data_IF_978588009808
#
_entry.id   IF_978588009808
#
_cell.length_a   1.000
_cell.length_b   1.000
_cell.length_c   1.000
_cell.angle_alpha   90.00
_cell.angle_beta   90.00
_cell.angle_gamma   90.00
#
_symmetry.space_group_name_H-M   'P 1'
#
loop_
_entity.id
_entity.type
_entity.pdbx_description
1 polymer ?
#
# COMPACT_ATOMS: atom_id res chain seq x y z
N UNK A 1 40.73 -61.26 -4.89
CA UNK A 1 40.89 -59.56 -5.14
C UNK A 1 39.32 -59.56 -4.56
N UNK A 2 39.39 -59.31 -3.13
CA UNK A 2 38.16 -58.79 -2.43
C UNK A 2 38.53 -57.72 -1.03
N UNK A 3 39.68 -57.90 -1.13
CA UNK A 3 39.65 -56.90 0.35
C UNK A 3 40.19 -55.22 0.03
N UNK A 4 40.56 -54.71 -1.03
CA UNK A 4 40.49 -53.76 -1.31
C UNK A 4 38.46 -52.99 -2.32
N UNK A 5 38.30 -53.47 -2.28
CA UNK A 5 36.47 -53.39 -2.68
C UNK A 5 36.15 -53.35 -0.88
N UNK A 6 36.40 -53.85 -0.10
CA UNK A 6 35.79 -53.22 1.61
C UNK A 6 36.09 -51.98 1.95
N UNK A 7 37.58 -51.24 1.75
CA UNK A 7 37.80 -49.88 2.28
C UNK A 7 37.49 -48.95 0.70
N UNK A 8 37.51 -49.39 -0.05
CA UNK A 8 36.36 -48.30 -1.08
C UNK A 8 34.92 -47.87 -0.87
N UNK A 9 34.09 -49.09 -0.23
CA UNK A 9 32.45 -48.96 0.30
C UNK A 9 32.93 -48.09 1.96
N UNK A 10 33.70 -48.20 2.85
CA UNK A 10 33.75 -47.66 3.95
C UNK A 10 34.32 -46.24 3.71
N UNK A 11 35.33 -46.17 2.82
CA UNK A 11 35.60 -44.80 2.14
C UNK A 11 34.89 -44.06 1.85
N UNK A 12 33.75 -44.77 0.88
CA UNK A 12 32.08 -43.70 0.40
C UNK A 12 31.34 -43.36 1.27
N UNK A 13 30.68 -44.58 2.38
CA UNK A 13 30.01 -44.27 3.44
C UNK A 13 30.57 -43.10 4.68
N UNK A 14 31.72 -43.05 4.38
CA UNK A 14 32.34 -41.93 5.60
C UNK A 14 32.15 -40.69 4.80
N UNK A 15 32.62 -40.57 3.81
CA UNK A 15 32.27 -39.62 2.94
C UNK A 15 30.97 -38.72 3.13
N UNK A 16 30.15 -39.49 2.42
CA UNK A 16 28.65 -39.20 2.74
C UNK A 16 27.94 -39.04 3.92
N UNK A 17 28.49 -39.36 4.63
CA UNK A 17 28.23 -38.82 5.97
C UNK A 17 28.50 -37.61 6.79
N UNK A 18 29.57 -37.63 6.43
CA UNK A 18 30.42 -36.02 6.89
C UNK A 18 29.79 -34.97 6.05
N UNK A 19 29.49 -34.86 4.40
CA UNK A 19 28.49 -34.08 4.04
C UNK A 19 27.17 -33.91 4.14
N UNK A 20 26.45 -35.15 4.53
CA UNK A 20 25.03 -35.49 5.15
C UNK A 20 25.48 -33.77 7.10
N UNK A 21 26.32 -34.35 7.13
CA UNK A 21 26.80 -33.37 8.60
C UNK A 21 26.90 -31.75 8.00
N UNK A 22 27.47 -31.75 7.11
CA UNK A 22 28.16 -30.41 6.61
C UNK A 22 27.01 -29.55 5.84
N UNK A 23 26.26 -30.60 5.38
CA UNK A 23 25.13 -29.84 4.45
C UNK A 23 23.35 -30.05 4.88
N UNK A 24 23.69 -30.74 6.05
CA UNK A 24 22.04 -31.29 6.10
C UNK A 24 22.37 -30.93 7.95
N UNK A 25 21.81 -29.67 8.26
CA UNK A 25 21.35 -28.86 9.36
C UNK A 25 20.94 -29.83 9.90
N UNK A 26 20.82 -30.66 10.88
CA UNK A 26 19.91 -31.45 12.00
C UNK A 26 20.00 -30.96 12.82
N UNK A 27 18.69 -30.13 13.24
CA UNK A 27 17.86 -29.51 14.58
C UNK A 27 17.34 -31.02 14.74
N UNK A 28 18.00 -31.12 16.28
CA UNK A 28 17.44 -31.86 17.60
C UNK A 28 16.33 -31.07 18.58
N UNK A 29 15.33 -31.17 18.30
CA UNK A 29 14.42 -30.68 19.29
C UNK A 29 15.08 -31.50 20.94
N UNK A 30 15.30 -31.11 21.80
CA UNK A 30 15.55 -31.20 22.79
C UNK A 30 14.85 -30.08 23.83
N UNK A 31 13.59 -30.88 24.57
CA UNK A 31 12.97 -30.69 25.86
C UNK A 31 14.05 -29.98 26.88
N UNK A 32 14.05 -28.60 27.17
CA UNK A 32 14.47 -28.72 28.82
C UNK A 32 13.69 -26.93 29.10
N UNK A 33 13.01 -27.53 30.21
CA UNK A 33 12.51 -26.46 30.89
C UNK A 33 12.97 -25.85 32.33
N UNK A 34 13.02 -24.91 32.55
CA UNK A 34 13.94 -23.82 33.44
C UNK A 34 13.89 -22.37 33.34
N UNK A 35 13.74 -21.37 34.04
CA UNK A 35 13.83 -20.29 33.91
C UNK A 35 15.35 -19.19 34.48
N UNK A 36 15.18 -18.05 33.68
CA UNK A 36 16.65 -17.02 34.30
C UNK A 36 16.16 -16.34 33.42
N UNK A 37 15.85 -14.76 33.81
CA UNK A 37 15.25 -13.35 33.48
C UNK A 37 16.97 -12.47 33.05
N UNK A 38 16.65 -11.96 32.26
CA UNK A 38 17.99 -10.61 31.87
C UNK A 38 19.50 -10.93 31.71
N UNK A 39 20.12 -9.99 30.78
CA UNK A 39 20.01 -9.01 29.93
C UNK A 39 21.11 -9.18 29.09
N UNK A 40 20.58 -8.96 28.18
CA UNK A 40 22.33 -8.12 27.09
C UNK A 40 21.82 -7.66 25.98
N UNK A 41 22.50 -6.80 26.81
CA UNK A 41 23.14 -5.52 26.10
C UNK A 41 24.02 -5.74 24.78
N UNK A 42 24.20 -5.09 23.75
CA UNK A 42 25.62 -5.03 22.87
C UNK A 42 25.78 -5.71 21.74
N UNK A 43 25.21 -5.18 20.41
CA UNK A 43 25.78 -5.09 19.52
C UNK A 43 26.86 -3.87 19.38
N UNK A 44 28.42 -4.73 19.33
CA UNK A 44 29.50 -3.47 19.02
C UNK A 44 29.49 -3.93 17.64
N UNK A 45 29.50 -2.35 17.22
CA UNK A 45 30.08 -2.06 15.42
C UNK A 45 29.92 -1.02 14.37
N UNK A 46 30.61 0.17 15.35
CA UNK A 46 30.52 1.28 14.68
C UNK A 46 31.58 2.28 14.93
N UNK A 47 32.50 2.57 14.19
CA UNK A 47 33.73 2.70 14.72
C UNK A 47 33.38 4.76 14.85
N UNK A 48 34.46 5.22 15.94
CA UNK A 48 33.59 6.18 16.26
C UNK A 48 34.73 7.56 15.53
N UNK A 49 34.17 8.54 15.09
CA UNK A 49 34.58 9.48 14.08
C UNK A 49 33.58 10.17 13.52
N UNK A 50 32.78 11.18 14.56
CA UNK A 50 31.97 11.95 14.50
C UNK A 50 31.59 12.33 16.17
N UNK A 51 32.24 14.02 16.58
CA UNK A 51 32.19 14.23 17.80
C UNK A 51 30.84 15.41 18.08
N UNK A 52 30.03 14.86 18.22
CA UNK A 52 28.61 15.72 18.42
C UNK A 52 28.84 16.42 19.87
N UNK A 53 28.71 17.37 20.14
CA UNK A 53 28.84 18.09 21.59
C UNK A 53 27.23 17.75 21.76
N UNK A 54 27.66 17.28 23.16
CA UNK A 54 26.61 16.83 24.05
C UNK A 54 26.04 18.18 24.77
N UNK A 55 24.67 18.61 24.09
CA UNK A 55 23.97 19.71 25.11
C UNK A 55 23.23 19.00 26.17
N UNK A 56 23.54 19.23 27.26
CA UNK A 56 22.95 18.57 28.52
C UNK A 56 21.68 19.61 29.17
N UNK A 57 20.83 19.30 28.37
CA UNK A 57 19.26 20.15 28.22
C UNK A 57 18.72 19.04 29.28
N UNK A 58 17.40 18.74 30.21
CA UNK A 58 16.59 17.87 30.43
C UNK A 58 16.12 17.72 29.50
N UNK A 59 15.82 16.90 28.95
CA UNK A 59 14.41 16.41 27.79
C UNK A 59 14.05 15.51 28.86
N UNK A 60 12.48 15.71 29.39
CA UNK A 60 12.05 15.03 29.93
C UNK A 60 11.57 13.67 29.19
N UNK A 61 11.76 12.15 28.93
CA UNK A 61 11.29 11.17 28.05
C UNK A 61 9.88 11.24 27.79
N UNK A 62 9.18 11.38 26.20
CA UNK A 62 8.07 11.38 26.42
C UNK A 62 7.91 10.07 26.28
N UNK A 63 7.74 9.13 26.97
CA UNK A 63 7.16 7.87 26.93
C UNK A 63 6.48 7.11 28.20
N UNK A 64 5.64 7.88 28.37
CA UNK A 64 4.32 7.06 28.95
C UNK A 64 3.09 7.50 27.85
N UNK A 65 3.30 5.45 27.50
CA UNK A 65 1.69 5.64 26.33
C UNK A 65 0.68 5.46 26.88
N UNK A 66 0.48 6.51 27.60
CA UNK A 66 -1.03 6.78 27.78
C UNK A 66 -2.09 5.91 26.94
N UNK A 67 -2.93 4.99 27.34
CA UNK A 67 -3.87 4.72 26.39
C UNK A 67 -4.64 5.54 25.67
N UNK A 68 -4.53 6.07 24.74
CA UNK A 68 -5.31 6.51 23.49
C UNK A 68 -6.97 5.94 23.43
N UNK A 69 -7.49 7.11 23.96
CA UNK A 69 -8.86 6.88 24.09
C UNK A 69 -9.19 6.74 22.61
N UNK A 70 -10.09 6.02 22.39
CA UNK A 70 -10.56 5.35 21.02
C UNK A 70 -11.61 6.02 20.16
N UNK A 71 -10.96 7.42 19.65
CA UNK A 71 -12.16 8.20 18.79
C UNK A 71 -12.32 7.73 17.71
N UNK A 72 -12.21 6.18 17.31
CA UNK A 72 -12.80 5.95 16.31
C UNK A 72 -14.05 5.46 16.40
N UNK A 73 -14.85 6.24 17.51
CA UNK A 73 -16.72 5.98 17.62
C UNK A 73 -17.86 6.26 16.71
N UNK A 74 -17.45 6.24 15.22
CA UNK A 74 -18.33 6.40 14.44
C UNK A 74 -17.90 5.17 13.36
N UNK A 75 -16.99 4.33 12.99
CA UNK A 75 -16.69 2.94 12.20
C UNK A 75 -17.42 2.18 12.98
N UNK A 76 -17.96 1.43 12.77
CA UNK A 76 -18.89 0.18 12.84
C UNK A 76 -18.14 -1.36 13.07
N UNK A 77 -17.76 -2.40 13.89
CA UNK A 77 -16.26 -2.76 13.91
C UNK A 77 -16.54 -3.82 12.69
N UNK A 78 -17.79 -3.97 11.74
CA UNK A 78 -17.93 -4.92 10.33
C UNK A 78 -17.43 -4.06 9.78
N UNK A 79 -17.88 -2.62 9.23
CA UNK A 79 -16.51 -1.87 8.66
C UNK A 79 -15.15 -1.91 8.47
N UNK A 80 -14.83 -1.53 9.91
CA UNK A 80 -13.29 -1.55 10.42
C UNK A 80 -12.62 -3.29 9.70
N UNK A 81 -13.68 -4.24 10.24
CA UNK A 81 -12.95 -5.72 9.68
C UNK A 81 -13.04 -5.70 8.01
N UNK A 82 -13.94 -5.25 7.20
CA UNK A 82 -13.97 -5.20 5.62
C UNK A 82 -13.01 -4.45 5.01
N UNK A 83 -12.71 -3.14 5.49
CA UNK A 83 -11.59 -2.67 5.30
C UNK A 83 -9.84 -3.11 5.43
N UNK A 84 -10.10 -3.86 6.71
CA UNK A 84 -8.97 -4.36 6.41
C UNK A 84 -8.91 -5.85 5.54
N UNK A 85 -9.66 -6.60 5.37
CA UNK A 85 -9.90 -7.86 4.53
C UNK A 85 -9.53 -7.05 3.13
N UNK A 86 -10.08 -6.27 2.84
CA UNK A 86 -9.29 -5.40 1.88
C UNK A 86 -8.68 -4.96 0.99
N UNK A 87 -7.74 -4.25 2.72
CA UNK A 87 -6.18 -3.90 2.58
C UNK A 87 -5.06 -5.26 2.08
N UNK A 88 -5.46 -6.31 3.03
CA UNK A 88 -4.84 -7.85 2.74
C UNK A 88 -5.26 -8.24 1.35
N UNK A 89 -6.40 -8.56 0.59
CA UNK A 89 -6.39 -9.10 -0.82
C UNK A 89 -5.85 -7.69 -1.29
N UNK A 90 -5.88 -6.29 -1.26
CA UNK A 90 -5.17 -5.59 -2.23
C UNK A 90 -3.69 -5.53 -2.23
N UNK A 91 -2.92 -5.38 -1.01
CA UNK A 91 -1.28 -5.86 -0.78
C UNK A 91 -1.27 -6.71 -1.79
N UNK A 92 -1.96 -7.95 -1.93
CA UNK A 92 -1.04 -9.39 -3.10
C UNK A 92 -1.42 -8.66 -4.70
N UNK A 93 -1.85 -7.83 -4.69
CA UNK A 93 -1.88 -7.32 -5.95
C UNK A 93 -0.35 -6.48 -6.85
N UNK A 94 -0.79 -6.88 -8.15
CA UNK A 94 0.49 -6.89 -9.04
C UNK A 94 -0.13 -6.88 -10.30
N UNK A 95 0.70 -6.06 -11.01
CA UNK A 95 0.13 -5.96 -12.65
C UNK A 95 -0.38 -6.97 -13.62
N UNK A 96 0.25 -7.87 -13.21
CA UNK A 96 -0.26 -9.33 -13.93
C UNK A 96 -1.18 -10.36 -13.05
N UNK A 97 -1.89 -10.05 -12.10
CA UNK A 97 -2.80 -10.58 -10.98
C UNK A 97 -4.26 -10.00 -10.87
N UNK A 98 -3.97 -8.50 -10.48
CA UNK A 98 -5.31 -7.36 -10.18
C UNK A 98 -5.42 -6.15 -11.66
N UNK A 99 -4.57 -6.23 -12.45
CA UNK A 99 -4.93 -5.54 -13.52
C UNK A 99 -5.37 -6.27 -15.08
N UNK A 100 -5.89 -6.32 -15.77
CA UNK A 100 -6.33 -6.65 -17.08
C UNK A 100 -5.72 -6.38 -17.87
N UNK A 101 -4.49 -6.41 -18.61
CA UNK A 101 -3.73 -5.83 -19.97
C UNK A 101 -4.19 -5.99 -21.26
N UNK A 102 -5.62 -7.11 -21.35
CA UNK A 102 -5.89 -7.54 -22.40
C UNK A 102 -6.35 -6.33 -22.92
N UNK A 103 -7.30 -5.89 -22.24
CA UNK A 103 -8.08 -4.51 -22.57
C UNK A 103 -7.19 -3.34 -23.50
N UNK A 104 -5.73 -3.14 -22.67
CA UNK A 104 -5.31 -2.13 -22.90
C UNK A 104 -4.33 -2.85 -24.72
N UNK A 105 -4.09 -3.69 -24.75
CA UNK A 105 -3.66 -4.12 -25.81
C UNK A 105 -4.05 -4.53 -27.04
N UNK A 106 -6.05 -4.36 -26.85
CA UNK A 106 -7.00 -4.49 -27.55
C UNK A 106 -7.40 -3.06 -28.35
N UNK A 107 -7.37 -2.31 -27.60
CA UNK A 107 -7.91 -1.08 -27.96
C UNK A 107 -7.12 0.07 -28.07
N UNK A 108 -5.87 0.00 -27.20
CA UNK A 108 -5.23 0.42 -26.97
C UNK A 108 -5.32 1.13 -25.60
N UNK A 109 -3.95 2.13 -25.23
CA UNK A 109 -3.97 2.36 -23.80
C UNK A 109 -5.05 3.61 -23.82
N UNK A 110 -6.61 3.51 -23.23
CA UNK A 110 -7.79 4.13 -23.15
C UNK A 110 -8.28 4.58 -21.59
N UNK A 111 -8.69 5.95 -21.62
CA UNK A 111 -9.23 6.29 -19.90
C UNK A 111 -10.42 6.19 -20.22
N UNK A 112 -11.53 5.87 -19.47
CA UNK A 112 -12.98 6.40 -18.98
C UNK A 112 -13.12 6.56 -17.75
N UNK A 113 -13.64 8.20 -17.95
CA UNK A 113 -14.40 8.82 -16.59
C UNK A 113 -15.65 8.30 -16.60
N UNK A 114 -16.04 8.07 -15.24
CA UNK A 114 -17.56 7.94 -14.94
C UNK A 114 -18.68 9.20 -15.21
N UNK A 115 -19.20 8.99 -15.84
CA UNK A 115 -20.43 10.26 -15.91
C UNK A 115 -20.72 10.67 -14.03
N UNK A 116 -20.79 11.95 -14.10
CA UNK A 116 -20.84 12.06 -12.45
C UNK A 116 -22.39 12.32 -12.14
N UNK A 117 -22.30 11.83 -10.74
CA UNK A 117 -23.63 11.27 -10.44
C UNK A 117 -24.47 12.85 -9.71
N UNK A 118 -25.64 12.90 -10.00
CA UNK A 118 -26.60 14.04 -9.84
C UNK A 118 -26.16 13.79 -7.91
N UNK A 119 -26.19 15.10 -7.14
CA UNK A 119 -25.80 15.48 -5.97
C UNK A 119 -24.39 15.70 -5.41
N UNK A 120 -23.62 14.72 -6.07
CA UNK A 120 -22.11 14.74 -5.81
C UNK A 120 -21.15 15.50 -6.34
N UNK A 121 -20.86 16.61 -5.07
CA UNK A 121 -20.06 17.61 -5.31
C UNK A 121 -18.77 17.27 -5.49
N UNK A 122 -17.82 17.91 -6.50
CA UNK A 122 -16.62 17.47 -6.16
C UNK A 122 -15.86 18.81 -5.97
N UNK A 123 -14.52 18.59 -5.42
CA UNK A 123 -13.50 19.20 -5.15
C UNK A 123 -12.96 20.28 -6.70
N UNK A 124 -12.45 21.69 -6.57
CA UNK A 124 -11.60 22.06 -7.41
C UNK A 124 -11.01 21.04 -7.93
N UNK A 125 -9.90 20.90 -7.56
CA UNK A 125 -8.62 19.47 -7.11
C UNK A 125 -9.00 18.20 -7.87
N UNK A 126 -10.25 18.10 -7.76
CA UNK A 126 -10.15 16.38 -8.49
C UNK A 126 -11.10 16.62 -9.84
N UNK A 127 -11.95 17.96 -9.37
CA UNK A 127 -12.67 18.24 -11.03
C UNK A 127 -11.35 18.30 -12.21
N UNK A 128 -10.23 19.33 -11.92
CA UNK A 128 -8.98 19.26 -12.39
C UNK A 128 -8.66 18.49 -12.82
N UNK A 129 -8.35 17.24 -12.06
CA UNK A 129 -7.77 16.16 -12.52
C UNK A 129 -8.77 15.03 -13.87
N UNK A 130 -9.94 14.87 -13.35
CA UNK A 130 -10.78 14.63 -14.37
C UNK A 130 -10.83 15.22 -15.87
N UNK A 131 -10.95 16.70 -15.60
CA UNK A 131 -10.61 17.60 -17.01
C UNK A 131 -9.84 17.63 -17.68
N UNK A 132 -8.49 17.11 -16.67
CA UNK A 132 -7.00 16.31 -17.36
C UNK A 132 -6.73 15.56 -18.18
N UNK A 133 -7.29 14.33 -17.72
CA UNK A 133 -7.83 13.11 -18.44
C UNK A 133 -8.69 13.66 -19.04
N UNK A 134 -10.06 13.89 -19.66
CA UNK A 134 -10.58 14.02 -20.16
C UNK A 134 -10.53 14.98 -21.67
N UNK A 135 -9.54 15.99 -20.86
CA UNK A 135 -8.79 16.54 -22.60
C UNK A 135 -7.83 15.84 -23.34
N UNK A 136 -7.07 15.07 -22.38
CA UNK A 136 -6.20 14.29 -22.61
C UNK A 136 -6.18 13.22 -23.86
N UNK A 137 -5.27 13.12 -24.66
CA UNK A 137 -5.24 11.79 -25.99
C UNK A 137 -5.97 10.39 -25.88
N UNK A 138 -6.11 10.34 -24.05
CA UNK A 138 -6.08 9.00 -23.84
C UNK A 138 -7.82 8.64 -23.65
N UNK A 139 -8.56 10.08 -23.31
CA UNK A 139 -10.07 9.61 -23.28
C UNK A 139 -10.69 9.02 -24.09
N UNK A 140 -11.92 8.54 -23.71
CA UNK A 140 -12.58 7.80 -24.47
C UNK A 140 -14.42 7.91 -23.51
N UNK A 141 -15.06 8.48 -24.25
CA UNK A 141 -16.52 8.40 -23.81
C UNK A 141 -17.19 6.45 -23.80
N UNK A 142 -16.69 5.93 -24.31
CA UNK A 142 -17.06 4.61 -24.75
C UNK A 142 -16.66 3.56 -23.64
N UNK A 143 -16.99 3.01 -22.88
CA UNK A 143 -16.51 1.87 -21.63
C UNK A 143 -15.81 0.49 -22.27
N UNK A 144 -16.61 0.50 -23.44
CA UNK A 144 -16.07 -0.95 -24.24
C UNK A 144 -14.43 -0.74 -24.85
N UNK A 145 -14.20 0.76 -24.80
CA UNK A 145 -13.05 0.89 -25.49
C UNK A 145 -12.34 0.99 -24.62
N UNK A 146 -12.61 1.06 -23.14
CA UNK A 146 -11.61 1.67 -21.91
C UNK A 146 -10.32 0.60 -21.81
N UNK A 147 -9.05 0.98 -21.35
CA UNK A 147 -8.60 0.01 -20.38
C UNK A 147 -8.40 0.83 -18.93
N UNK A 148 -8.73 1.40 -18.49
CA UNK A 148 -8.26 2.01 -17.54
C UNK A 148 -9.48 3.08 -17.03
N UNK A 149 -10.20 3.26 -15.38
CA UNK A 149 -11.30 3.60 -15.19
C UNK A 149 -11.02 4.39 -13.94
N UNK A 150 -11.85 5.58 -14.40
CA UNK A 150 -11.90 6.80 -13.26
C UNK A 150 -12.82 7.23 -12.54
N UNK A 151 -12.87 7.18 -11.53
CA UNK A 151 -14.35 7.57 -10.54
C UNK A 151 -14.71 8.73 -10.92
N UNK A 152 -16.01 9.40 -10.97
CA UNK A 152 -16.43 10.38 -10.72
C UNK A 152 -16.65 10.54 -9.22
N UNK A 153 -15.87 10.00 -8.37
CA UNK A 153 -16.62 10.17 -6.70
C UNK A 153 -14.88 10.88 -5.99
N UNK A 154 -15.21 11.93 -5.40
CA UNK A 154 -13.87 12.83 -4.85
C UNK A 154 -13.28 11.37 -3.98
N UNK A 155 -11.97 11.11 -4.19
CA UNK A 155 -11.17 10.82 -2.90
C UNK A 155 -9.96 10.59 -2.86
N UNK A 156 -10.13 12.49 -3.01
CA UNK A 156 -8.92 13.19 -2.40
C UNK A 156 -8.65 13.34 -1.06
N UNK A 157 -9.80 13.56 -0.51
CA UNK A 157 -9.43 13.60 0.68
C UNK A 157 -10.47 12.71 1.50
N UNK A 158 -9.89 11.83 2.78
CA UNK A 158 -10.22 11.08 3.45
C UNK A 158 -10.10 11.23 4.99
N UNK A 159 -10.47 12.76 5.15
CA UNK A 159 -10.24 13.01 6.89
C UNK A 159 -12.00 13.24 6.84
N UNK A 160 -12.42 12.91 7.69
CA UNK A 160 -14.15 12.71 8.26
C UNK A 160 -14.24 13.94 8.63
N UNK A 161 -13.52 14.93 8.90
CA UNK A 161 -14.09 16.31 9.23
C UNK A 161 -13.80 17.62 7.74
N UNK A 162 -13.38 17.24 6.81
CA UNK A 162 -13.07 17.54 6.04
C UNK A 162 -14.57 17.63 4.87
N UNK A 163 -14.95 19.03 5.09
CA UNK A 163 -16.08 19.59 3.80
C UNK A 163 -15.97 18.69 2.39
N UNK A 164 -14.63 18.15 2.10
CA UNK A 164 -14.89 17.53 0.56
C UNK A 164 -14.77 15.78 1.07
N UNK A 165 -15.20 15.62 2.18
CA UNK A 165 -15.43 14.12 2.39
C UNK A 165 -16.80 13.52 1.88
N UNK A 166 -16.69 12.61 1.38
CA UNK A 166 -17.65 12.02 0.38
C UNK A 166 -17.99 10.40 1.88
N UNK A 167 -19.56 10.76 2.13
CA UNK A 167 -19.92 9.81 2.95
C UNK A 167 -20.22 8.79 2.31
N UNK A 168 -20.56 7.85 2.77
CA UNK A 168 -21.30 6.29 1.69
C UNK A 168 -20.09 6.20 0.91
N UNK A 169 -19.34 5.87 0.46
CA UNK A 169 -18.35 6.08 -0.56
C UNK A 169 -18.39 4.74 -0.79
N UNK A 170 -18.50 3.52 0.16
CA UNK A 170 -18.19 1.97 -0.14
C UNK A 170 -19.79 1.71 -0.96
N UNK A 171 -20.83 2.01 -0.25
CA UNK A 171 -22.21 1.92 -0.88
C UNK A 171 -22.48 2.63 -2.56
N UNK A 172 -22.00 3.86 -2.78
CA UNK A 172 -21.76 4.49 -3.95
C UNK A 172 -21.16 3.83 -4.98
N UNK A 173 -19.97 3.27 -4.87
CA UNK A 173 -19.28 2.31 -5.78
C UNK A 173 -19.54 1.10 -5.96
N UNK A 174 -20.05 0.33 -4.80
CA UNK A 174 -21.15 -0.84 -5.05
C UNK A 174 -22.40 -0.27 -5.87
N UNK A 175 -22.56 0.43 -6.36
CA UNK A 175 -23.59 1.06 -6.90
C UNK A 175 -23.86 1.13 -8.70
N UNK A 176 -21.99 1.57 -8.86
CA UNK A 176 -21.40 1.65 -9.89
C UNK A 176 -21.22 0.11 -10.82
N UNK A 177 -22.14 -0.14 -12.17
CA UNK A 177 -22.19 -1.13 -12.51
C UNK A 177 -20.74 -1.41 -13.40
N UNK A 178 -19.63 -1.14 -13.21
CA UNK A 178 -18.91 -1.22 -14.01
C UNK A 178 -17.26 -1.50 -13.34
N UNK A 179 -17.87 -1.37 -11.88
CA UNK A 179 -16.73 -1.28 -10.73
C UNK A 179 -15.54 -2.47 -10.85
N UNK A 180 -16.37 -3.58 -11.22
CA UNK A 180 -15.51 -4.87 -11.15
C UNK A 180 -14.56 -5.25 -10.40
N UNK A 181 -14.76 -5.13 -8.83
CA UNK A 181 -14.29 -4.85 -7.59
C UNK A 181 -13.54 -4.90 -7.91
N UNK A 182 -12.79 -3.15 -8.90
CA UNK A 182 -11.63 -2.14 -8.48
C UNK A 182 -11.16 -2.72 -9.97
N UNK A 183 -10.77 -4.00 -10.32
CA UNK A 183 -10.20 -4.12 -11.38
C UNK A 183 -10.28 -3.18 -12.62
N UNK A 184 -8.47 -2.67 -13.09
CA UNK A 184 -8.63 -1.89 -14.34
C UNK A 184 -9.05 -0.62 -13.92
N UNK A 185 -9.51 -0.24 -12.06
CA UNK A 185 -9.85 1.03 -11.89
C UNK A 185 -8.48 1.94 -11.30
N UNK A 186 -8.42 3.19 -10.89
CA UNK A 186 -7.29 3.95 -10.09
C UNK A 186 -8.00 4.80 -9.46
N UNK A 187 -7.64 5.00 -7.93
CA UNK A 187 -8.10 6.11 -6.73
C UNK A 187 -7.21 6.81 -6.89
N UNK A 188 -7.42 8.20 -6.69
CA UNK A 188 -6.88 9.36 -6.00
C UNK A 188 -6.57 9.44 -4.69
N UNK A 189 -5.94 9.64 -4.16
CA UNK A 189 -5.83 10.12 -2.95
C UNK A 189 -4.45 11.23 -2.16
N UNK A 190 -4.72 12.29 -2.34
CA UNK A 190 -3.88 13.25 -1.50
C UNK A 190 -3.79 13.65 -0.02
N UNK A 191 -5.11 13.39 0.54
CA UNK A 191 -4.82 13.89 2.44
C UNK A 191 -5.05 12.72 2.86
N UNK A 192 -4.51 12.34 3.68
CA UNK A 192 -4.52 10.59 4.52
C UNK A 192 -5.00 11.31 6.14
N UNK A 193 -5.87 12.44 6.22
CA UNK A 193 -6.22 12.69 7.57
C UNK A 193 -5.17 13.88 7.77
N UNK A 194 -5.99 14.66 8.60
CA UNK A 194 -5.53 15.37 10.00
C UNK A 194 -4.86 14.69 11.53
N UNK A 195 -4.20 15.35 12.23
CA UNK A 195 -3.58 14.83 12.93
C UNK A 195 -4.56 15.16 13.83
N UNK A 196 -4.68 13.76 14.99
CA UNK A 196 -3.77 12.91 15.68
C UNK A 196 -4.15 11.50 14.22
N UNK A 197 -5.30 12.16 13.79
CA UNK A 197 -6.33 10.65 13.30
C UNK A 197 -6.00 10.52 11.54
N UNK A 198 -4.20 10.62 11.42
CA UNK A 198 -3.97 10.19 10.11
C UNK A 198 -3.74 8.37 9.64
N UNK A 199 -5.01 7.98 8.24
CA UNK A 199 -5.16 6.68 7.84
C UNK A 199 -4.48 6.45 6.56
N UNK A 200 -3.89 5.34 6.78
CA UNK A 200 -3.71 4.91 5.12
C UNK A 200 -4.81 3.83 4.69
N UNK A 201 -5.77 3.97 5.10
CA UNK A 201 -7.02 3.19 5.08
C UNK A 201 -7.98 4.84 3.98
N UNK A 202 -8.70 4.27 2.90
CA UNK A 202 -9.12 4.98 2.48
C UNK A 202 -11.03 5.10 2.76
N UNK A 203 -11.17 4.42 3.94
CA UNK A 203 -12.14 3.86 4.92
C UNK A 203 -12.99 3.11 3.83
N UNK A 204 -12.60 2.30 2.78
CA UNK A 204 -13.78 1.12 2.33
C UNK A 204 -12.57 0.45 1.25
N UNK A 205 -12.87 -0.90 1.27
CA UNK A 205 -12.03 -1.40 0.53
C UNK A 205 -12.32 -1.18 -1.24
N UNK A 206 -10.99 -1.05 -1.67
CA UNK A 206 -10.39 -0.74 -2.92
C UNK A 206 -10.31 -1.91 -3.96
N UNK A 207 -10.31 -3.17 -3.41
CA UNK A 207 -10.21 -4.34 -3.91
C UNK A 207 -8.78 -4.26 -4.96
N UNK A 208 -8.72 -4.96 -6.34
CA UNK A 208 -8.18 -4.88 -7.15
C UNK A 208 -7.75 -3.43 -7.82
N UNK A 209 -8.28 -2.01 -7.37
CA UNK A 209 -7.95 -1.18 -7.64
C UNK A 209 -6.44 -0.74 -7.99
N UNK A 210 -6.02 -0.18 -8.75
CA UNK A 210 -4.52 0.71 -8.25
C UNK A 210 -4.90 1.91 -7.27
N UNK A 211 -3.67 2.44 -6.69
CA UNK A 211 -3.67 3.39 -6.02
C UNK A 211 -2.81 4.75 -6.26
N UNK A 212 -3.41 5.74 -6.74
CA UNK A 212 -2.19 7.47 -6.89
C UNK A 212 -2.69 7.51 -5.74
N UNK A 213 -1.49 7.92 -5.01
CA UNK A 213 -1.71 8.30 -3.82
C UNK A 213 -0.09 9.10 -3.09
N UNK A 214 -0.58 10.06 -2.64
CA UNK A 214 0.48 11.06 -1.96
C UNK A 214 0.53 10.45 -0.85
N UNK A 215 2.07 10.54 -0.25
CA UNK A 215 2.81 10.25 1.48
C UNK A 215 2.24 8.82 1.26
N UNK A 216 2.72 7.93 0.04
CA UNK A 216 2.19 6.35 0.94
C UNK A 216 3.10 5.98 1.59
N UNK A 217 3.13 5.37 2.72
CA UNK A 217 3.80 4.49 3.38
C UNK A 217 4.45 3.48 2.25
N UNK A 218 5.47 2.85 2.46
CA UNK A 218 6.12 1.88 2.02
C UNK A 218 6.05 0.63 2.09
N UNK A 219 5.04 0.29 3.21
CA UNK A 219 4.73 -0.85 3.96
C UNK A 219 3.32 -1.09 3.13
N UNK A 220 2.54 -0.08 2.42
CA UNK A 220 1.35 0.25 2.05
C UNK A 220 1.87 0.15 0.70
N UNK A 221 2.28 0.61 0.21
CA UNK A 221 2.56 1.14 -1.45
C UNK A 221 3.09 -0.11 -2.17
N UNK A 222 2.37 -0.37 -3.30
CA UNK A 222 2.68 -1.80 -4.09
C UNK A 222 3.30 -1.94 -5.38
N UNK A 223 4.65 -2.30 -4.96
CA UNK A 223 5.76 -1.75 -6.52
C UNK A 223 5.05 -2.10 -8.09
N UNK A 224 5.15 -1.51 -8.65
CA UNK A 224 4.90 -1.69 -10.41
C UNK A 224 3.34 -2.09 -10.19
N UNK A 225 2.66 -1.46 -9.59
CA UNK A 225 0.76 -1.44 -9.67
C UNK A 225 0.45 -0.64 -9.00
N UNK A 226 0.82 0.37 -8.02
CA UNK A 226 0.57 1.81 -7.12
C UNK A 226 1.42 2.67 -8.06
N UNK A 227 0.55 4.20 -8.18
CA UNK A 227 1.87 5.17 -8.49
C UNK A 227 1.49 6.38 -6.99
N UNK A 228 2.60 6.55 -6.82
CA UNK A 228 3.06 7.71 -6.61
C UNK A 228 2.95 8.78 -6.75
N UNK A 229 2.34 10.03 -6.22
CA UNK A 229 2.03 11.40 -6.85
C UNK A 229 2.49 12.11 -5.85
N UNK A 230 2.78 13.63 -6.17
CA UNK A 230 3.33 14.74 -4.99
C UNK A 230 2.04 14.82 -4.67
N UNK A 231 2.38 15.59 -3.11
CA UNK A 231 0.81 15.98 -2.46
C UNK A 231 1.41 17.72 -3.53
N UNK A 232 -0.10 18.18 -3.41
CA UNK A 232 -0.67 19.41 -3.81
C UNK A 232 -1.47 19.82 -2.59
N UNK A 233 -1.25 21.40 -3.04
CA UNK A 233 -2.31 22.23 -2.18
C UNK A 233 -3.40 22.07 -1.94
N UNK A 234 -4.47 22.38 -1.56
CA UNK A 234 -5.93 22.69 -1.91
C UNK A 234 -5.96 24.17 -2.66
N UNK A 235 -5.29 24.57 -2.37
CA UNK A 235 -5.02 25.97 -3.37
C UNK A 235 -4.01 26.16 -4.56
N UNK A 236 -3.60 24.92 -4.63
CA UNK A 236 -2.51 24.86 -5.39
C UNK A 236 -3.24 25.70 -7.13
N UNK A 237 -2.94 26.99 -7.76
CA UNK A 237 -3.20 26.96 -8.75
C UNK A 237 -3.30 25.99 -10.04
N UNK A 238 -4.96 25.99 -10.26
CA UNK A 238 -4.90 25.11 -11.51
C UNK A 238 -4.32 25.79 -13.01
N UNK A 239 -4.22 25.06 -13.80
CA UNK A 239 -3.27 25.72 -15.14
C UNK A 239 -4.19 26.94 -15.57
N UNK A 240 -3.53 28.21 -15.24
CA UNK A 240 -3.75 28.75 -15.96
C UNK A 240 -2.17 29.70 -16.51
N UNK A 241 -1.81 28.12 -16.91
CA UNK A 241 -0.31 28.01 -18.03
C UNK A 241 -0.95 28.23 -19.41
N UNK A 242 -1.43 29.48 -20.30
CA UNK A 242 -1.55 29.77 -21.68
C UNK A 242 0.64 29.55 -21.42
N UNK A 243 1.35 28.66 -21.80
CA UNK A 243 2.35 28.42 -22.48
C UNK A 243 1.90 28.70 -24.01
N UNK A 244 2.56 29.98 -23.86
CA UNK A 244 3.45 30.39 -25.23
C UNK A 244 4.95 29.73 -25.36
N UNK A 245 4.79 28.72 -26.08
CA UNK A 245 6.31 27.94 -26.65
C UNK A 245 6.14 28.72 -28.38
#
# INVERSE_FOLDING_TARGET
MQAKKRYLILFSAGASLILLFCFGGIQVPLSRRGPGRRDDQSLTGYHPGARWRRLQGYLKAFSTWEKDHDFHEHISPRQKRDSNSGLYTGRRCRMESCFDVSLCERNGFKVYVYPQQKGEKLSESYQNILSSIEGSRFYTPDPAQACLFVLSLDTLDRDQLSPQYVHNLKAKIQSLPLWNEGRNHIIFNLYSGTWPDYTEDLGFDIGFAMLAKASISTENFRPNFDVSIPLFSKDHPGQEGKGVF
#
